data_IF_719480533610
#
_entry.id   IF_719480533610
#
_cell.length_a   1.000
_cell.length_b   1.000
_cell.length_c   1.000
_cell.angle_alpha   90.00
_cell.angle_beta   90.00
_cell.angle_gamma   90.00
#
_symmetry.space_group_name_H-M   'P 1'
#
loop_
_entity.id
_entity.type
_entity.pdbx_description
1 polymer ?
#
# COMPACT_ATOMS: atom_id res chain seq x y z
N UNK A 1 -12.00 -14.05 6.10
CA UNK A 1 -11.65 -12.89 6.07
C UNK A 1 -10.35 -13.10 4.95
N UNK A 2 -9.69 -12.66 4.05
CA UNK A 2 -8.43 -13.05 3.18
C UNK A 2 -7.63 -12.35 3.87
N UNK A 3 -6.26 -12.61 4.22
CA UNK A 3 -5.31 -11.46 4.45
C UNK A 3 -3.98 -11.62 3.95
N UNK A 4 -3.78 -10.74 3.55
CA UNK A 4 -2.01 -10.48 2.44
C UNK A 4 -0.89 -10.22 4.12
N UNK A 5 0.19 -10.77 3.84
CA UNK A 5 0.86 -10.21 4.70
C UNK A 5 2.64 -10.09 3.69
N UNK A 6 3.17 -8.90 3.77
CA UNK A 6 4.78 -9.03 3.18
C UNK A 6 5.35 -8.36 4.32
N UNK A 7 6.51 -8.83 4.34
CA UNK A 7 7.53 -8.39 5.21
C UNK A 7 8.58 -9.53 4.95
N UNK A 8 9.86 -8.88 5.45
CA UNK A 8 11.01 -9.92 5.00
C UNK A 8 11.49 -10.55 4.11
N UNK A 9 11.05 -9.84 2.65
CA UNK A 9 11.30 -10.56 1.10
C UNK A 9 10.03 -11.67 1.07
N UNK A 10 8.95 -11.87 1.69
CA UNK A 10 8.11 -12.87 1.85
C UNK A 10 6.80 -12.46 1.89
N UNK A 11 6.05 -13.07 1.17
CA UNK A 11 4.46 -12.79 0.64
C UNK A 11 3.63 -13.51 1.15
N UNK A 12 2.92 -13.56 2.10
CA UNK A 12 2.03 -14.63 2.98
C UNK A 12 0.45 -14.41 2.49
N UNK A 13 -0.40 -15.48 2.10
CA UNK A 13 -1.71 -14.50 1.40
C UNK A 13 -2.60 -16.26 2.07
N UNK A 14 -3.39 -15.67 3.70
CA UNK A 14 -3.73 -16.58 3.91
C UNK A 14 -3.09 -17.66 4.88
N UNK A 15 -1.90 -17.01 5.60
CA UNK A 15 -0.72 -18.04 6.27
C UNK A 15 0.12 -18.78 5.52
N UNK A 16 -0.54 -19.04 3.93
CA UNK A 16 0.52 -19.92 3.12
C UNK A 16 1.49 -18.83 2.19
N UNK A 17 2.81 -19.30 2.21
CA UNK A 17 3.75 -18.15 1.50
C UNK A 17 3.60 -18.98 0.13
N UNK A 18 3.22 -17.69 -0.60
CA UNK A 18 2.70 -17.43 -1.69
C UNK A 18 4.11 -16.97 -3.11
N UNK A 19 5.20 -16.10 -2.13
CA UNK A 19 5.94 -15.64 -2.96
C UNK A 19 7.00 -15.48 -2.08
N UNK A 20 8.81 -15.86 -2.12
CA UNK A 20 9.97 -15.18 -1.65
C UNK A 20 11.06 -15.02 -2.47
N UNK A 21 11.88 -14.27 -1.75
CA UNK A 21 13.05 -14.30 -2.45
C UNK A 21 14.51 -13.29 -1.41
N UNK A 22 15.34 -13.70 -1.89
CA UNK A 22 16.47 -13.30 -1.06
C UNK A 22 17.42 -12.44 -1.66
N UNK A 23 16.85 -11.20 -2.02
CA UNK A 23 17.73 -10.53 -3.04
C UNK A 23 18.44 -8.96 -1.98
N UNK A 24 17.82 -9.25 -0.54
CA UNK A 24 18.33 -8.20 0.43
C UNK A 24 17.74 -6.65 0.55
N UNK A 25 17.17 -6.37 -0.97
CA UNK A 25 16.81 -4.71 -1.28
C UNK A 25 15.35 -5.24 -1.29
N UNK A 26 14.71 -4.28 -1.39
CA UNK A 26 12.84 -3.97 -1.41
C UNK A 26 12.48 -3.50 -2.83
N UNK A 27 13.73 -2.62 -3.15
CA UNK A 27 13.74 -2.24 -4.60
C UNK A 27 13.77 -3.16 -5.74
N UNK A 28 14.70 -4.52 -5.59
CA UNK A 28 14.86 -5.51 -6.27
C UNK A 28 13.47 -6.60 -5.89
N UNK A 29 13.59 -6.95 -4.55
CA UNK A 29 12.43 -7.73 -4.83
C UNK A 29 11.04 -7.38 -4.45
N UNK A 30 11.04 -5.91 -5.14
CA UNK A 30 9.62 -5.71 -5.33
C UNK A 30 9.01 -5.60 -6.47
N UNK A 31 10.38 -5.71 -7.13
CA UNK A 31 10.59 -5.46 -9.34
C UNK A 31 10.44 -7.28 -9.22
N UNK A 32 10.87 -8.51 -8.83
CA UNK A 32 10.88 -9.26 -8.73
C UNK A 32 9.72 -10.51 -8.76
N UNK A 33 8.86 -9.85 -7.41
CA UNK A 33 7.55 -10.04 -7.41
C UNK A 33 6.67 -9.40 -7.91
N UNK A 34 6.62 -8.24 -9.09
CA UNK A 34 5.77 -7.27 -10.01
C UNK A 34 6.01 -8.37 -11.01
N UNK A 35 7.11 -8.57 -10.83
CA UNK A 35 6.90 -9.71 -12.81
C UNK A 35 6.45 -11.20 -12.36
N UNK A 36 6.91 -11.63 -11.08
CA UNK A 36 6.66 -12.95 -11.19
C UNK A 36 5.17 -12.80 -11.16
N UNK A 37 4.15 -11.94 -11.18
CA UNK A 37 2.58 -12.10 -11.51
C UNK A 37 2.24 -11.86 -12.85
N UNK A 38 3.13 -11.40 -13.66
CA UNK A 38 2.98 -10.84 -15.11
C UNK A 38 1.84 -9.72 -14.84
N UNK A 39 2.03 -8.67 -14.43
CA UNK A 39 1.09 -7.81 -14.07
C UNK A 39 2.13 -6.55 -14.99
N UNK A 40 0.74 -5.92 -15.66
CA UNK A 40 1.46 -4.90 -17.00
C UNK A 40 0.79 -3.66 -16.51
N UNK A 41 1.44 -3.14 -15.77
CA UNK A 41 1.25 -1.80 -14.86
C UNK A 41 2.59 -0.98 -14.92
N UNK A 42 3.22 -0.21 -16.15
CA UNK A 42 4.04 0.76 -15.88
C UNK A 42 4.35 1.84 -14.78
N UNK A 43 3.43 2.41 -14.44
CA UNK A 43 3.11 3.35 -13.66
C UNK A 43 3.81 2.71 -11.96
N UNK A 44 3.85 1.35 -11.73
CA UNK A 44 4.33 0.81 -10.67
C UNK A 44 6.00 1.39 -10.85
N UNK A 45 6.98 1.42 -11.45
CA UNK A 45 8.06 1.87 -11.48
C UNK A 45 8.40 3.12 -10.93
N UNK A 46 7.61 4.43 -11.27
CA UNK A 46 7.71 5.30 -10.65
C UNK A 46 6.95 5.64 -8.96
N UNK A 47 6.03 4.56 -8.66
CA UNK A 47 5.93 4.54 -7.19
C UNK A 47 7.05 4.61 -6.21
N UNK A 48 7.17 5.42 -5.37
CA UNK A 48 8.12 5.69 -3.50
C UNK A 48 7.81 3.58 -3.61
N UNK A 49 8.44 3.81 -2.38
CA UNK A 49 8.60 2.47 -1.60
C UNK A 49 7.31 1.63 -1.24
N UNK A 50 6.63 2.85 -0.15
CA UNK A 50 5.12 2.57 0.43
C UNK A 50 4.11 2.01 -0.37
N UNK A 51 4.20 3.11 -1.69
CA UNK A 51 3.25 2.36 -2.45
C UNK A 51 3.23 1.49 -3.28
N UNK A 52 4.51 1.17 -3.34
CA UNK A 52 4.98 -0.44 -3.98
C UNK A 52 4.53 -1.25 -3.40
N UNK A 53 4.70 -1.26 -1.93
CA UNK A 53 4.39 -2.21 -1.16
C UNK A 53 2.84 -2.25 -0.89
N UNK A 54 2.27 -1.43 -0.71
CA UNK A 54 0.66 -1.29 -0.56
C UNK A 54 0.00 -1.81 -1.77
N UNK A 55 0.43 -1.06 -3.09
CA UNK A 55 0.10 -1.93 -4.09
C UNK A 55 0.61 -3.45 -4.45
N UNK A 56 1.53 -4.13 -4.14
CA UNK A 56 1.42 -5.35 -4.51
C UNK A 56 0.80 -6.18 -3.81
N UNK A 57 0.50 -5.75 -2.18
CA UNK A 57 -0.42 -6.23 -1.08
C UNK A 57 -1.92 -6.59 -1.78
N UNK A 58 -2.14 -5.27 -2.50
CA UNK A 58 -3.31 -5.19 -3.11
C UNK A 58 -3.78 -6.18 -4.28
N UNK A 59 -2.80 -6.00 -5.10
CA UNK A 59 -2.95 -6.54 -6.12
C UNK A 59 -3.38 -8.17 -5.90
N UNK A 60 -2.75 -8.95 -4.89
CA UNK A 60 -2.67 -10.29 -4.55
C UNK A 60 -4.23 -10.45 -3.97
N UNK A 61 -4.73 -9.07 -2.77
CA UNK A 61 -5.53 -9.44 -1.54
C UNK A 61 -6.72 -9.65 -2.95
N UNK A 62 -7.05 -8.83 -4.04
CA UNK A 62 -8.31 -8.41 -4.60
C UNK A 62 -8.23 -9.38 -6.06
N UNK A 63 -7.14 -9.85 -6.39
CA UNK A 63 -6.56 -10.67 -7.77
C UNK A 63 -8.51 -11.51 -7.72
N UNK A 64 -8.72 -12.24 -6.85
CA UNK A 64 -9.62 -13.41 -7.01
C UNK A 64 -11.07 -12.73 -6.70
N UNK A 65 -11.07 -11.46 -6.77
CA UNK A 65 -12.59 -10.70 -7.13
C UNK A 65 -12.61 -10.86 -8.71
N UNK A 66 -12.99 -11.97 -9.01
CA UNK A 66 -13.84 -11.90 -10.75
C UNK A 66 -14.01 -10.52 -11.02
N UNK A 67 -13.55 -10.06 -12.06
CA UNK A 67 -14.24 -8.60 -12.71
C UNK A 67 -14.65 -7.99 -11.86
N UNK A 68 -13.20 -6.89 -11.92
CA UNK A 68 -13.73 -5.19 -12.05
C UNK A 68 -15.16 -4.98 -12.08
N UNK A 69 -16.10 -5.39 -11.75
CA UNK A 69 -17.59 -4.59 -12.02
C UNK A 69 -17.29 -3.46 -11.93
N UNK A 70 -18.03 -2.63 -12.50
CA UNK A 70 -18.26 -0.82 -12.19
C UNK A 70 -18.90 -0.71 -10.63
N UNK A 71 -19.45 -1.57 -10.14
CA UNK A 71 -19.94 -1.21 -8.98
C UNK A 71 -18.73 -2.04 -7.61
N UNK A 72 -17.98 -2.03 -7.36
CA UNK A 72 -16.96 -2.09 -6.13
C UNK A 72 -16.97 -1.35 -5.14
N UNK A 73 -17.98 -1.44 -4.55
CA UNK A 73 -18.03 -0.25 -3.38
C UNK A 73 -17.28 -0.89 -2.18
N UNK A 74 -15.50 -0.99 -2.92
CA UNK A 74 -14.46 -1.14 -1.77
C UNK A 74 -14.15 0.00 -1.53
N UNK A 75 -13.88 0.40 0.36
CA UNK A 75 -13.34 1.82 1.01
C UNK A 75 -12.06 1.23 1.05
N UNK A 76 -10.99 1.85 1.41
CA UNK A 76 -9.61 1.81 2.06
C UNK A 76 -9.34 2.63 3.26
N UNK A 77 -9.41 1.70 4.26
CA UNK A 77 -8.43 2.23 5.16
C UNK A 77 -7.41 1.38 6.02
N UNK A 78 -6.18 2.73 5.43
CA UNK A 78 -5.20 2.02 5.74
C UNK A 78 -4.00 2.82 6.68
N UNK A 79 -3.19 2.50 7.70
CA UNK A 79 -2.47 3.08 8.81
C UNK A 79 -1.24 3.00 8.39
N UNK A 80 -0.43 3.63 9.19
CA UNK A 80 1.22 3.15 9.01
C UNK A 80 1.70 4.12 11.15
N UNK A 81 2.91 3.91 10.87
CA UNK A 81 3.90 4.66 12.15
C UNK A 81 4.95 5.95 11.54
N UNK A 82 5.12 5.59 10.14
CA UNK A 82 6.14 6.87 9.80
C UNK A 82 5.47 7.74 9.11
N UNK A 83 4.24 7.82 8.21
CA UNK A 83 3.63 8.39 7.40
C UNK A 83 4.40 8.56 5.72
N UNK A 84 5.11 9.39 5.55
CA UNK A 84 5.76 9.42 4.34
C UNK A 84 7.15 9.14 4.29
N UNK A 85 7.54 9.40 5.86
CA UNK A 85 9.05 9.78 6.24
C UNK A 85 10.17 9.14 5.22
N UNK A 86 9.84 7.93 4.68
CA UNK A 86 11.27 7.78 3.88
C UNK A 86 11.37 8.45 2.57
N UNK A 87 9.71 8.83 1.75
CA UNK A 87 9.92 9.81 0.94
C UNK A 87 9.98 11.19 1.31
N UNK A 88 9.54 11.74 2.68
CA UNK A 88 10.13 13.32 3.27
C UNK A 88 11.52 13.27 2.97
N UNK A 89 12.71 12.00 3.67
CA UNK A 89 13.78 12.46 3.66
C UNK A 89 14.38 12.54 2.65
N UNK A 90 13.87 11.42 1.46
CA UNK A 90 14.33 11.48 -0.29
C UNK A 90 14.67 12.89 -0.59
N UNK A 91 13.30 13.56 -0.39
CA UNK A 91 12.85 14.70 -1.08
C UNK A 91 14.31 15.73 0.20
N UNK A 92 14.08 15.74 1.33
CA UNK A 92 14.94 17.11 1.94
C UNK A 92 16.18 16.89 1.33
N UNK A 93 16.86 15.41 0.93
CA UNK A 93 18.01 15.27 0.66
C UNK A 93 17.88 15.93 -1.04
N UNK A 94 17.28 16.27 -1.50
CA UNK A 94 17.43 16.56 -2.73
C UNK A 94 17.15 18.30 -3.20
N UNK A 95 17.07 18.99 -1.74
CA UNK A 95 16.74 19.98 -1.70
C UNK A 95 17.70 21.03 -0.09
N UNK A 96 18.43 20.08 0.34
CA UNK A 96 19.68 20.57 1.54
C UNK A 96 20.65 20.94 0.51
N UNK A 97 21.15 20.80 -0.45
CA UNK A 97 22.26 21.16 -0.87
C UNK A 97 22.04 22.81 -1.48
N UNK A 98 22.34 23.89 -1.59
CA UNK A 98 22.13 25.14 -2.09
C UNK A 98 23.32 24.97 -3.41
N UNK A 99 24.31 24.30 -3.81
CA UNK A 99 24.93 23.91 -5.00
C UNK A 99 24.10 22.87 -5.94
N UNK A 100 23.62 22.24 -5.49
CA UNK A 100 22.79 20.62 -6.30
C UNK A 100 21.21 20.81 -6.02
N UNK A 101 20.85 22.06 -6.52
CA UNK A 101 19.30 21.67 -5.93
C UNK A 101 18.77 20.74 -7.09
N UNK A 102 18.22 19.42 -6.77
CA UNK A 102 17.10 18.85 -8.33
C UNK A 102 16.07 18.32 -7.42
N UNK A 103 15.20 19.23 -7.40
CA UNK A 103 13.78 18.76 -6.64
C UNK A 103 12.93 18.12 -7.80
N UNK A 104 12.75 16.64 -7.89
CA UNK A 104 12.00 15.92 -8.70
C UNK A 104 10.33 16.29 -8.38
N UNK A 105 9.61 16.91 -8.80
CA UNK A 105 7.58 16.97 -8.32
C UNK A 105 7.12 15.67 -8.22
N UNK A 106 7.89 14.62 -8.69
CA UNK A 106 6.90 13.48 -8.37
C UNK A 106 7.85 13.10 -7.17
N UNK A 107 8.58 12.93 -7.21
CA UNK A 107 9.21 13.05 -5.09
C UNK A 107 8.79 13.10 -4.54
N UNK A 108 8.12 14.70 -4.40
CA UNK A 108 7.26 15.69 -3.46
C UNK A 108 5.60 15.24 -3.30
N UNK A 109 5.25 14.55 -4.48
CA UNK A 109 3.45 14.37 -4.43
C UNK A 109 4.15 12.90 -3.32
N UNK A 110 4.97 12.57 -3.17
CA UNK A 110 5.35 11.09 -2.26
C UNK A 110 5.43 11.37 -1.34
N UNK A 111 5.75 12.36 -0.95
CA UNK A 111 5.72 13.20 0.47
C UNK A 111 4.46 13.11 1.39
N UNK A 112 3.20 12.78 0.90
CA UNK A 112 2.23 12.64 1.38
C UNK A 112 1.64 11.02 1.77
N UNK A 113 1.64 10.67 3.13
CA UNK A 113 1.08 9.30 3.09
C UNK A 113 0.03 8.71 2.45
N UNK A 114 -0.89 9.29 1.95
CA UNK A 114 -2.56 8.21 1.45
C UNK A 114 -2.15 8.65 0.25
N UNK A 115 -1.07 8.69 -0.75
CA UNK A 115 -0.94 8.58 -1.84
C UNK A 115 -1.16 7.35 -2.28
N UNK A 116 -0.42 6.20 -1.32
CA UNK A 116 -0.87 4.39 -1.89
C UNK A 116 -2.13 4.32 -1.80
N UNK A 117 -2.90 4.82 -1.24
CA UNK A 117 -4.32 4.73 -1.01
C UNK A 117 -4.93 5.30 -2.54
N UNK A 118 -4.80 5.98 -3.00
CA UNK A 118 -4.54 6.78 -4.63
C UNK A 118 -4.05 5.56 -5.67
N UNK A 119 -2.71 5.48 -5.91
CA UNK A 119 -2.45 4.44 -6.01
C UNK A 119 -3.40 3.11 -6.69
N UNK A 120 -3.52 2.62 -5.16
CA UNK A 120 -4.51 0.80 -5.17
C UNK A 120 -5.74 1.92 -5.85
N UNK A 121 -6.30 2.82 -5.06
CA UNK A 121 -8.02 3.14 -5.94
C UNK A 121 -7.65 3.24 -7.45
N UNK A 122 -6.80 4.04 -8.01
CA UNK A 122 -6.71 3.54 -9.26
C UNK A 122 -6.55 2.65 -10.26
N UNK A 123 -5.71 1.87 -9.75
CA UNK A 123 -5.31 0.49 -10.39
C UNK A 123 -6.13 -0.20 -10.19
N UNK A 124 -7.45 -0.76 -9.12
CA UNK A 124 -8.31 -1.37 -9.20
C UNK A 124 -10.08 -0.17 -9.10
N UNK A 125 -9.72 0.74 -9.87
CA UNK A 125 -11.01 1.26 -10.43
C UNK A 125 -12.04 1.75 -9.00
N UNK A 126 -11.27 1.71 -8.21
CA UNK A 126 -12.25 2.01 -6.40
C UNK A 126 -12.54 3.86 -6.56
N UNK A 127 -13.67 4.11 -6.07
CA UNK A 127 -14.41 5.04 -6.01
C UNK A 127 -14.82 5.68 -4.52
N UNK A 128 -14.85 4.84 -3.72
CA UNK A 128 -15.61 5.21 -2.44
C UNK A 128 -14.47 5.24 -1.39
N UNK A 129 -15.29 5.58 -0.38
CA UNK A 129 -14.05 5.91 0.94
C UNK A 129 -12.91 5.99 1.13
N UNK A 130 -11.54 6.61 0.86
CA UNK A 130 -10.28 6.51 1.89
C UNK A 130 -10.15 7.03 2.72
N UNK A 131 -9.87 6.56 3.44
CA UNK A 131 -8.99 6.96 5.10
C UNK A 131 -7.64 6.54 4.93
N UNK A 132 -6.48 7.31 5.56
CA UNK A 132 -5.22 6.79 5.93
C UNK A 132 -4.97 7.14 7.78
N UNK A 133 -4.57 6.41 8.55
CA UNK A 133 -4.41 7.39 9.82
C UNK A 133 -2.97 6.53 10.46
N UNK A 134 -2.28 7.82 10.94
CA UNK A 134 -0.73 8.04 11.51
C UNK A 134 -1.14 7.06 13.11
N UNK A 135 -0.44 6.13 13.58
CA UNK A 135 -0.40 5.74 14.49
C UNK A 135 0.71 5.01 14.84
N UNK A 136 1.20 5.01 16.17
CA UNK A 136 2.18 4.31 16.60
C UNK A 136 2.60 2.80 16.01
N UNK A 137 1.40 2.14 16.51
CA UNK A 137 1.40 0.71 16.49
C UNK A 137 0.00 0.68 15.91
N UNK A 138 0.25 -1.01 14.75
CA UNK A 138 -0.92 -1.30 14.67
C UNK A 138 -1.80 -1.54 15.32
N UNK A 139 -3.24 -0.52 15.29
CA UNK A 139 -4.39 -0.84 16.39
C UNK A 139 -5.57 -1.72 15.07
N UNK A 140 -5.19 -2.75 15.25
CA UNK A 140 -6.23 -3.50 14.29
C UNK A 140 -7.48 -3.71 14.78
N UNK A 141 -7.68 -3.35 16.10
CA UNK A 141 -9.33 -3.72 16.40
C UNK A 141 -9.84 -2.38 16.14
N UNK A 142 -9.16 -1.38 16.33
CA UNK A 142 -10.00 0.35 16.22
C UNK A 142 -9.98 0.61 14.40
N UNK A 143 -8.94 -0.31 13.86
CA UNK A 143 -9.75 0.23 12.02
C UNK A 143 -10.93 -0.28 11.66
N UNK A 144 -10.76 -1.88 12.54
CA UNK A 144 -11.88 -2.75 12.08
C UNK A 144 -13.22 -1.98 12.96
N UNK A 145 -13.04 -1.17 13.73
CA UNK A 145 -14.36 -0.71 14.36
C UNK A 145 -14.82 0.88 13.21
N UNK A 146 -13.78 1.05 12.62
CA UNK A 146 -13.88 2.06 11.35
C UNK A 146 -14.11 1.37 9.88
N UNK A 147 -13.36 0.35 9.93
CA UNK A 147 -14.64 -0.53 8.24
C UNK A 147 -15.64 -1.07 8.64
N UNK A 148 -15.90 -1.07 9.97
CA UNK A 148 -17.25 -1.96 10.13
C UNK A 148 -18.56 -0.55 10.15
N UNK A 149 -18.04 0.25 10.37
CA UNK A 149 -19.30 1.93 10.97
C UNK A 149 -18.92 1.91 9.46
N UNK A 150 -18.39 2.12 7.77
CA UNK A 150 -18.39 2.26 6.60
C UNK A 150 -19.22 1.79 6.20
N UNK A 151 -19.26 0.03 6.69
CA UNK A 151 -19.86 -0.81 5.86
C UNK A 151 -22.07 -0.69 6.71
N UNK A 152 -21.97 -0.29 7.95
CA UNK A 152 -23.19 -0.66 8.69
C UNK A 152 -23.89 1.15 8.48
N UNK A 153 -22.97 1.91 7.51
CA UNK A 153 -23.62 3.20 6.97
C UNK A 153 -23.59 3.09 5.84
N UNK A 154 -23.74 1.84 4.99
CA UNK A 154 -23.74 2.07 3.74
C UNK A 154 -22.82 2.60 2.41
N UNK A 155 -21.59 3.32 3.17
CA UNK A 155 -20.39 4.00 2.87
C UNK A 155 -19.27 3.17 1.68
N UNK A 156 -19.66 1.80 2.11
CA UNK A 156 -18.96 0.63 1.33
C UNK A 156 -19.23 -0.69 1.83
N UNK A 157 -19.36 -1.68 0.46
CA UNK A 157 -19.91 -3.29 0.84
C UNK A 157 -18.84 -3.68 1.16
N UNK A 158 -17.50 -3.75 1.18
CA UNK A 158 -16.32 -4.01 1.57
C UNK A 158 -15.30 -3.02 2.03
N UNK A 159 -14.34 -3.42 2.67
CA UNK A 159 -13.33 -2.65 3.28
C UNK A 159 -12.08 -3.39 3.00
N UNK A 160 -11.07 -2.56 2.55
CA UNK A 160 -10.13 -3.07 2.32
C UNK A 160 -9.20 -2.20 4.02
N UNK A 161 -8.73 -3.31 4.81
CA UNK A 161 -8.32 -2.37 5.58
C UNK A 161 -6.46 -3.01 6.28
N UNK A 162 -6.16 -2.02 6.35
CA UNK A 162 -4.29 -2.57 6.06
C UNK A 162 -3.43 -1.60 6.92
N UNK A 163 -2.48 -2.14 7.54
CA UNK A 163 -1.18 -1.66 8.01
C UNK A 163 0.04 -1.58 6.60
N UNK A 164 0.65 -0.30 6.27
CA UNK A 164 1.20 -0.02 5.56
C UNK A 164 2.63 0.62 5.47
N UNK A 165 3.65 0.03 6.11
CA UNK A 165 4.79 1.11 6.77
C UNK A 165 6.29 0.31 5.96
N UNK A 166 7.23 1.83 5.76
CA UNK A 166 8.25 1.75 5.01
C UNK A 166 9.03 2.82 6.00
N UNK A 167 10.35 2.15 6.17
CA UNK A 167 11.33 3.13 6.60
C UNK A 167 12.87 3.05 6.35
N UNK A 168 13.94 3.58 5.24
CA UNK A 168 14.76 2.66 5.22
C UNK A 168 15.01 1.03 5.53
N UNK A 169 14.56 0.27 4.91
CA UNK A 169 14.29 -0.58 4.38
C UNK A 169 13.71 -2.03 5.26
N UNK A 170 13.21 -1.43 6.43
CA UNK A 170 12.16 -2.27 7.55
C UNK A 170 10.83 -1.83 6.58
N UNK A 171 10.41 -2.54 6.59
CA UNK A 171 8.97 -2.49 5.94
C UNK A 171 7.86 -3.61 6.44
N UNK A 172 6.58 -3.54 6.32
CA UNK A 172 5.46 -4.75 6.78
C UNK A 172 4.19 -3.60 6.00
N UNK A 173 3.49 -5.05 5.34
CA UNK A 173 2.14 -4.53 5.11
C UNK A 173 1.45 -5.84 5.62
N UNK A 174 -0.08 -5.87 6.30
CA UNK A 174 -0.76 -6.28 6.52
C UNK A 174 -1.81 -6.15 6.05
N UNK A 175 -2.62 -6.72 5.15
CA UNK A 175 -4.01 -6.07 4.54
C UNK A 175 -4.97 -7.05 4.85
N UNK A 176 -6.25 -6.76 5.03
CA UNK A 176 -7.22 -7.38 5.14
C UNK A 176 -8.36 -7.15 4.21
N UNK A 177 -9.26 -8.17 4.05
CA UNK A 177 -10.80 -8.02 3.37
C UNK A 177 -11.62 -8.16 3.88
N UNK A 178 -12.92 -7.02 4.34
CA UNK A 178 -13.94 -6.91 5.11
C UNK A 178 -15.17 -7.11 4.57
N UNK A 179 -16.20 -7.61 4.68
CA UNK A 179 -17.60 -7.41 4.24
C UNK A 179 -18.53 -7.08 5.02
#
# INVERSE_FOLDING_TARGET
>A
MTKVEIRNEQVWLNDELHFEDSSGDFGIFSKNFFKSFEIDYPKFYKMDYQSKLAFLAAEILLKDENTLNENQDIALVFANRNSSLESDLKHQQSIQSTDEIFPSPAVFVYTLANICLGEVSIRHGLKTENAFFISKNFNEEQLKKYANYLILKNKAKKVVLAWVDYLQGDYEAKMYLID
#
